data_IF_001695958190
#
_entry.id   IF_001695958190
#
_cell.length_a   1.000
_cell.length_b   1.000
_cell.length_c   1.000
_cell.angle_alpha   90.00
_cell.angle_beta   90.00
_cell.angle_gamma   90.00
#
_symmetry.space_group_name_H-M   'P 1'
#
loop_
_entity.id
_entity.type
_entity.pdbx_description
1 polymer ?
#
# COMPACT_ATOMS: atom_id res chain seq x y z
N UNK A 1 2.31 69.99 -110.71
CA UNK A 1 0.84 70.27 -110.98
C UNK A 1 0.34 68.89 -110.28
N UNK A 2 -0.48 69.58 -109.31
CA UNK A 2 -1.41 70.63 -109.71
C UNK A 2 -2.61 69.58 -108.43
N UNK A 3 -3.36 70.71 -107.36
CA UNK A 3 -4.32 70.72 -107.33
C UNK A 3 -5.23 69.50 -106.29
N UNK A 4 -5.37 69.63 -104.99
CA UNK A 4 -6.02 70.76 -104.31
C UNK A 4 -7.60 69.83 -104.27
N UNK A 5 -8.09 70.21 -102.66
CA UNK A 5 -9.42 70.15 -102.10
C UNK A 5 -9.48 69.47 -100.95
N UNK A 6 -9.61 70.30 -99.91
CA UNK A 6 -10.79 69.62 -98.98
C UNK A 6 -12.10 70.13 -99.08
N UNK A 7 -13.09 70.23 -98.39
CA UNK A 7 -13.46 70.26 -96.79
C UNK A 7 -14.13 69.33 -96.31
N UNK A 8 -14.34 69.39 -95.40
CA UNK A 8 -15.43 69.62 -94.50
C UNK A 8 -17.12 68.89 -93.76
N UNK A 9 -17.08 68.46 -91.85
CA UNK A 9 -17.94 68.96 -91.57
C UNK A 9 -19.08 67.26 -91.67
N UNK A 10 -19.56 66.99 -90.61
CA UNK A 10 -20.09 67.35 -89.14
C UNK A 10 -20.90 66.02 -88.60
N UNK A 11 -20.76 65.63 -87.39
CA UNK A 11 -21.34 66.21 -86.90
C UNK A 11 -22.36 64.72 -86.29
N UNK A 12 -22.15 64.28 -84.39
CA UNK A 12 -23.01 63.02 -84.24
C UNK A 12 -22.25 62.80 -82.96
N UNK A 13 -22.44 63.55 -82.15
CA UNK A 13 -22.85 63.42 -80.93
C UNK A 13 -23.80 62.95 -80.06
N UNK A 14 -23.89 62.30 -79.05
CA UNK A 14 -24.67 62.50 -78.02
C UNK A 14 -25.56 60.53 -78.27
N UNK A 15 -24.81 60.06 -76.71
CA UNK A 15 -25.87 59.31 -76.34
C UNK A 15 -25.28 58.03 -75.93
N UNK A 16 -24.15 57.84 -74.78
CA UNK A 16 -23.62 56.89 -74.24
C UNK A 16 -23.37 57.00 -72.44
N UNK A 17 -23.84 58.23 -72.08
CA UNK A 17 -23.51 58.73 -70.83
C UNK A 17 -24.41 57.86 -69.57
N UNK A 18 -26.45 57.49 -69.75
CA UNK A 18 -27.06 57.20 -69.16
C UNK A 18 -26.53 55.78 -68.23
N UNK A 19 -25.96 54.77 -68.83
CA UNK A 19 -25.94 53.71 -69.12
C UNK A 19 -24.92 52.87 -67.88
N UNK A 20 -23.54 53.84 -67.87
CA UNK A 20 -22.59 54.20 -66.78
C UNK A 20 -22.50 54.41 -65.70
N UNK A 21 -23.70 55.61 -65.79
CA UNK A 21 -24.50 55.90 -64.07
C UNK A 21 -24.88 55.00 -63.73
N UNK A 22 -25.86 54.63 -64.55
CA UNK A 22 -26.57 52.98 -63.63
C UNK A 22 -25.97 51.93 -63.13
N UNK A 23 -24.94 51.65 -64.17
CA UNK A 23 -23.75 50.33 -63.91
C UNK A 23 -23.14 50.44 -62.54
N UNK A 24 -22.51 51.98 -62.24
CA UNK A 24 -22.04 52.74 -61.23
C UNK A 24 -23.12 52.82 -59.98
N UNK A 25 -24.27 53.13 -60.20
CA UNK A 25 -25.30 53.02 -58.80
C UNK A 25 -25.36 51.56 -58.55
N UNK A 26 -25.57 50.83 -59.48
CA UNK A 26 -26.05 49.09 -59.65
C UNK A 26 -24.61 48.48 -58.21
N UNK A 27 -23.54 48.54 -59.33
CA UNK A 27 -22.49 48.41 -58.40
C UNK A 27 -22.59 49.03 -56.78
N UNK A 28 -22.45 50.29 -56.72
CA UNK A 28 -22.65 50.88 -55.32
C UNK A 28 -23.63 50.37 -54.16
N UNK A 29 -24.72 50.16 -54.66
CA UNK A 29 -25.81 49.39 -54.28
C UNK A 29 -25.24 48.02 -53.62
N UNK A 30 -24.71 47.23 -55.06
CA UNK A 30 -24.58 45.91 -54.30
C UNK A 30 -23.21 45.76 -53.64
N UNK A 31 -22.40 46.81 -53.21
CA UNK A 31 -21.12 47.33 -52.18
C UNK A 31 -22.02 47.75 -51.44
N UNK A 32 -22.99 48.33 -51.20
CA UNK A 32 -23.74 49.08 -50.08
C UNK A 32 -24.41 47.95 -49.23
N UNK A 33 -25.43 46.91 -49.82
CA UNK A 33 -26.12 45.75 -49.68
C UNK A 33 -24.90 44.29 -48.91
N UNK A 34 -23.58 44.33 -49.81
CA UNK A 34 -22.63 43.63 -49.51
C UNK A 34 -22.15 44.22 -47.88
N UNK A 35 -21.66 45.69 -47.47
CA UNK A 35 -21.31 45.84 -46.75
C UNK A 35 -22.22 45.95 -45.41
N UNK A 36 -23.84 46.44 -45.95
CA UNK A 36 -24.97 45.79 -45.13
C UNK A 36 -25.49 44.34 -44.62
N UNK A 37 -24.66 43.57 -45.32
CA UNK A 37 -25.04 41.86 -44.87
C UNK A 37 -24.39 41.64 -43.48
N UNK A 38 -25.12 41.76 -42.39
CA UNK A 38 -24.82 41.60 -40.96
C UNK A 38 -23.48 40.82 -40.94
N UNK A 39 -22.71 41.32 -40.48
CA UNK A 39 -21.85 39.96 -40.26
C UNK A 39 -22.29 39.32 -39.40
N UNK A 40 -22.85 38.15 -39.03
CA UNK A 40 -23.84 37.38 -38.54
C UNK A 40 -22.56 36.72 -37.29
N UNK A 41 -21.13 37.23 -37.29
CA UNK A 41 -20.28 36.59 -36.05
C UNK A 41 -19.90 38.12 -34.94
N UNK A 42 -20.68 39.08 -35.13
CA UNK A 42 -20.44 39.99 -34.29
C UNK A 42 -20.87 40.03 -32.70
N UNK A 43 -21.61 38.34 -32.48
CA UNK A 43 -22.66 38.47 -31.43
C UNK A 43 -22.04 37.06 -31.02
N UNK A 44 -21.60 36.61 -31.43
CA UNK A 44 -21.09 34.66 -31.19
C UNK A 44 -20.20 34.63 -29.59
N UNK A 45 -20.62 34.21 -28.79
CA UNK A 45 -19.92 33.74 -27.71
C UNK A 45 -19.11 32.75 -28.12
N UNK A 46 -17.44 33.18 -27.85
CA UNK A 46 -16.27 32.03 -27.63
C UNK A 46 -16.57 30.95 -26.86
N UNK A 47 -16.38 29.50 -27.07
CA UNK A 47 -16.67 28.73 -26.57
C UNK A 47 -15.80 27.32 -26.69
N UNK A 48 -15.14 26.75 -25.56
CA UNK A 48 -14.63 25.31 -26.03
C UNK A 48 -15.95 24.09 -26.06
N UNK A 49 -15.59 23.47 -26.90
CA UNK A 49 -16.52 22.50 -27.57
C UNK A 49 -16.18 21.17 -27.23
N UNK A 50 -16.81 20.11 -27.14
CA UNK A 50 -16.41 18.56 -27.21
C UNK A 50 -17.33 17.64 -27.94
N UNK A 51 -17.02 16.80 -28.25
CA UNK A 51 -18.17 15.45 -28.97
C UNK A 51 -18.28 14.48 -28.23
N UNK A 52 -19.66 14.49 -28.06
CA UNK A 52 -20.25 12.99 -27.22
C UNK A 52 -19.76 12.10 -28.24
N UNK A 53 -19.31 10.79 -27.36
CA UNK A 53 -18.43 9.52 -27.66
C UNK A 53 -18.85 8.89 -27.48
N UNK A 54 -19.59 7.70 -28.22
CA UNK A 54 -19.55 6.15 -27.74
C UNK A 54 -18.47 5.57 -27.55
N UNK A 55 -18.02 5.55 -26.11
CA UNK A 55 -16.91 4.65 -25.32
C UNK A 55 -17.34 3.67 -24.13
N UNK A 56 -16.34 2.77 -23.82
CA UNK A 56 -16.48 2.35 -22.34
C UNK A 56 -15.75 3.59 -21.47
N UNK A 57 -16.66 3.79 -20.44
CA UNK A 57 -15.74 4.39 -19.65
C UNK A 57 -15.59 3.33 -18.13
N UNK A 58 -14.53 3.99 -17.57
CA UNK A 58 -14.28 2.85 -16.26
C UNK A 58 -14.33 4.17 -15.35
N UNK A 59 -15.29 3.23 -14.28
CA UNK A 59 -15.47 4.36 -12.79
C UNK A 59 -14.32 3.61 -12.01
N UNK A 60 -13.42 4.51 -11.43
CA UNK A 60 -12.40 4.04 -10.51
C UNK A 60 -12.93 5.20 -9.21
N UNK A 61 -12.24 3.96 -8.04
CA UNK A 61 -12.42 4.72 -6.82
C UNK A 61 -10.94 5.24 -6.54
N UNK A 62 -10.78 6.28 -5.99
CA UNK A 62 -9.36 6.49 -5.63
C UNK A 62 -8.76 6.63 -3.75
N UNK A 63 -7.94 5.59 -3.69
CA UNK A 63 -7.51 5.45 -2.31
C UNK A 63 -6.09 5.59 -1.76
N UNK A 64 -5.90 6.78 -0.33
CA UNK A 64 -4.41 6.98 -0.20
C UNK A 64 -3.78 5.74 0.16
N UNK A 65 -2.52 5.25 0.30
CA UNK A 65 -2.21 4.06 0.68
C UNK A 65 -0.40 3.92 0.82
N UNK A 66 -0.26 2.53 1.59
CA UNK A 66 1.08 2.54 2.10
C UNK A 66 2.16 1.71 1.43
N UNK A 67 2.43 1.40 0.30
CA UNK A 67 4.16 0.71 -0.02
C UNK A 67 4.02 -0.84 0.93
N UNK A 68 3.69 -1.57 1.09
CA UNK A 68 4.58 -2.62 1.91
C UNK A 68 4.97 -3.60 1.32
N UNK A 69 6.05 -4.88 1.76
CA UNK A 69 6.28 -5.86 1.28
C UNK A 69 4.93 -6.82 1.36
N UNK A 70 4.99 -7.75 0.70
CA UNK A 70 3.97 -8.63 1.40
C UNK A 70 4.56 -10.26 2.17
N UNK A 71 5.28 -10.02 2.64
CA UNK A 71 6.56 -10.94 3.88
C UNK A 71 7.39 -9.94 4.63
N UNK A 72 7.27 -9.65 5.93
CA UNK A 72 8.06 -8.95 6.72
C UNK A 72 8.25 -9.74 7.69
N UNK A 73 9.34 -9.69 8.58
CA UNK A 73 9.46 -10.41 10.07
C UNK A 73 10.21 -9.09 10.47
N UNK A 74 10.11 -9.16 11.52
CA UNK A 74 10.54 -8.28 12.87
C UNK A 74 11.79 -9.30 13.46
N UNK A 75 12.75 -9.45 13.71
CA UNK A 75 13.17 -10.36 14.20
C UNK A 75 13.60 -9.61 15.74
N UNK A 76 13.46 -10.25 16.63
CA UNK A 76 13.83 -9.85 18.26
C UNK A 76 14.70 -10.73 18.96
N UNK A 77 14.97 -10.27 19.77
CA UNK A 77 15.92 -11.27 21.11
C UNK A 77 14.90 -12.41 21.66
N UNK A 78 15.68 -13.25 21.01
CA UNK A 78 14.67 -14.95 21.90
C UNK A 78 15.30 -14.85 23.64
N UNK A 79 16.56 -14.59 23.88
CA UNK A 79 17.41 -14.79 25.25
C UNK A 79 17.89 -12.99 25.21
N UNK A 80 17.93 -12.96 26.87
CA UNK A 80 18.40 -11.50 26.87
C UNK A 80 19.86 -11.27 27.57
N UNK A 81 20.16 -11.10 26.23
CA UNK A 81 22.31 -10.82 26.25
C UNK A 81 22.43 -9.88 25.54
N UNK A 82 23.90 -9.66 25.60
CA UNK A 82 24.42 -8.12 24.90
C UNK A 82 24.77 -8.76 23.50
N UNK A 83 24.69 -8.08 22.42
CA UNK A 83 24.89 -8.47 20.87
C UNK A 83 26.72 -8.07 20.92
N UNK A 84 27.47 -9.48 20.49
CA UNK A 84 28.21 -9.84 20.32
C UNK A 84 28.79 -9.32 19.09
N UNK A 85 28.33 -9.79 17.73
CA UNK A 85 28.34 -9.30 16.40
C UNK A 85 26.93 -9.24 15.63
N UNK A 86 27.07 -8.37 14.61
CA UNK A 86 26.14 -7.77 13.98
C UNK A 86 26.45 -7.22 12.84
N UNK A 87 27.03 -8.58 12.10
CA UNK A 87 27.46 -8.64 10.44
C UNK A 87 26.97 -7.90 9.39
N UNK A 88 25.89 -7.55 9.43
CA UNK A 88 24.88 -7.11 8.55
C UNK A 88 24.57 -5.58 8.51
N UNK A 89 23.96 -5.14 7.70
CA UNK A 89 23.77 -3.35 7.04
C UNK A 89 22.49 -3.54 7.12
N UNK A 90 21.80 -2.46 7.03
CA UNK A 90 20.88 -1.66 6.12
C UNK A 90 20.96 -1.89 4.50
N UNK A 91 20.11 -2.76 4.24
CA UNK A 91 20.28 -3.33 2.55
C UNK A 91 20.38 -4.23 2.18
N UNK A 92 21.40 -5.40 3.01
CA UNK A 92 22.23 -6.33 3.19
C UNK A 92 20.92 -7.60 2.50
N UNK A 93 21.49 -8.02 1.76
CA UNK A 93 20.59 -9.29 1.26
C UNK A 93 20.57 -10.48 2.01
N UNK A 94 19.85 -11.44 2.70
CA UNK A 94 20.19 -12.55 3.12
C UNK A 94 18.90 -13.56 3.04
N UNK A 95 19.26 -14.92 2.90
CA UNK A 95 18.87 -16.06 2.57
C UNK A 95 18.29 -16.98 4.19
N UNK A 96 17.22 -17.24 3.80
CA UNK A 96 16.95 -18.07 5.35
C UNK A 96 17.76 -18.89 6.11
N UNK A 97 18.29 -19.42 7.15
CA UNK A 97 19.50 -19.91 7.62
C UNK A 97 20.68 -18.75 8.36
N UNK A 98 20.61 -17.61 7.64
CA UNK A 98 22.04 -17.00 7.12
C UNK A 98 22.47 -16.34 8.84
N UNK A 99 22.99 -16.34 9.74
CA UNK A 99 23.21 -15.49 10.72
C UNK A 99 23.32 -13.83 11.02
N UNK A 100 22.18 -13.65 11.12
CA UNK A 100 22.06 -11.92 11.69
C UNK A 100 22.39 -11.80 12.34
N UNK A 101 22.56 -12.21 13.77
CA UNK A 101 23.51 -12.05 15.35
C UNK A 101 23.66 -12.67 15.89
N UNK A 102 24.85 -12.60 16.61
CA UNK A 102 25.38 -13.29 18.07
C UNK A 102 25.36 -12.69 18.80
N UNK A 103 24.49 -12.98 19.67
CA UNK A 103 24.85 -12.64 20.89
C UNK A 103 25.72 -13.33 22.20
N UNK A 104 26.07 -12.72 23.24
CA UNK A 104 27.19 -13.07 24.05
C UNK A 104 26.45 -14.17 24.91
N UNK A 105 27.11 -15.32 24.34
CA UNK A 105 26.48 -16.94 25.78
C UNK A 105 27.37 -17.21 26.53
N UNK A 106 28.03 -16.55 26.49
CA UNK A 106 29.03 -17.19 27.73
C UNK A 106 28.16 -17.82 29.36
N UNK A 107 26.96 -16.84 30.04
CA UNK A 107 26.52 -17.02 31.09
C UNK A 107 25.88 -18.30 30.73
N UNK A 108 25.13 -18.80 29.72
CA UNK A 108 24.22 -19.59 28.92
C UNK A 108 25.05 -20.84 28.68
N UNK A 109 26.11 -20.84 28.53
CA UNK A 109 27.52 -21.78 28.04
C UNK A 109 28.25 -22.53 29.82
N UNK A 110 28.14 -21.44 30.30
CA UNK A 110 28.52 -21.95 31.37
C UNK A 110 27.59 -22.30 32.60
N UNK A 111 25.94 -22.30 32.08
CA UNK A 111 24.95 -22.85 32.73
C UNK A 111 24.70 -24.14 32.36
N UNK A 112 24.90 -24.06 30.87
CA UNK A 112 25.16 -26.04 30.41
C UNK A 112 26.23 -26.58 30.71
N UNK A 113 27.51 -26.46 31.02
CA UNK A 113 28.44 -27.21 31.49
C UNK A 113 28.22 -27.48 33.27
N UNK A 114 27.58 -26.48 33.93
CA UNK A 114 27.64 -26.86 35.19
C UNK A 114 26.13 -27.88 35.41
N UNK A 115 25.16 -28.11 34.70
CA UNK A 115 24.10 -28.95 34.21
C UNK A 115 24.74 -30.08 34.26
N UNK A 116 25.85 -29.87 33.14
CA UNK A 116 26.17 -31.46 32.41
C UNK A 116 26.62 -31.91 33.37
N UNK A 117 28.06 -31.16 33.81
CA UNK A 117 28.88 -31.81 35.29
C UNK A 117 27.70 -32.51 36.62
N UNK A 118 26.47 -31.76 36.62
CA UNK A 118 25.35 -32.28 37.59
C UNK A 118 25.07 -33.77 37.08
N UNK A 119 24.80 -33.79 35.31
CA UNK A 119 24.27 -35.31 35.07
C UNK A 119 25.34 -35.97 35.35
N UNK A 120 26.93 -35.64 35.16
CA UNK A 120 27.51 -36.84 35.60
C UNK A 120 28.08 -37.19 36.46
N UNK A 121 27.79 -36.22 37.85
CA UNK A 121 27.84 -36.85 38.79
C UNK A 121 26.84 -37.80 39.67
N UNK A 122 25.54 -37.68 38.82
CA UNK A 122 24.52 -38.41 39.06
C UNK A 122 24.46 -39.76 37.86
N UNK A 123 25.27 -40.06 37.42
CA UNK A 123 26.06 -41.43 36.51
C UNK A 123 26.82 -42.19 37.24
N UNK A 124 28.01 -41.29 38.11
CA UNK A 124 29.20 -41.98 39.12
C UNK A 124 27.65 -42.41 40.18
N UNK A 125 27.07 -41.80 40.54
CA UNK A 125 26.24 -42.26 41.89
C UNK A 125 25.44 -43.48 41.44
N UNK A 126 24.96 -43.76 40.39
CA UNK A 126 24.24 -44.33 40.09
C UNK A 126 25.16 -45.85 39.41
N UNK A 127 26.68 -46.17 39.16
CA UNK A 127 27.23 -46.96 39.19
C UNK A 127 27.79 -47.53 39.98
N UNK A 128 27.86 -46.63 41.24
CA UNK A 128 28.21 -47.24 42.45
C UNK A 128 27.40 -47.70 43.12
N UNK A 129 26.02 -47.79 42.89
CA UNK A 129 24.45 -48.16 43.47
C UNK A 129 24.37 -49.73 42.62
N UNK A 130 24.93 -49.54 41.43
CA UNK A 130 24.42 -50.63 40.99
C UNK A 130 26.28 -51.97 41.35
N UNK A 131 26.72 -51.75 41.64
CA UNK A 131 28.11 -52.29 42.24
C UNK A 131 27.49 -52.73 43.68
N UNK A 132 26.88 -51.84 44.28
CA UNK A 132 26.48 -52.14 45.78
C UNK A 132 25.30 -52.99 45.71
N UNK A 133 24.33 -53.10 44.55
CA UNK A 133 23.16 -53.82 44.07
C UNK A 133 23.59 -55.22 43.98
N UNK A 134 24.91 -55.64 43.35
CA UNK A 134 25.54 -56.72 42.38
C UNK A 134 26.43 -57.82 44.48
N UNK A 135 27.14 -56.68 44.90
CA UNK A 135 26.84 -57.16 46.04
C UNK A 135 25.96 -57.95 46.95
N UNK A 136 24.91 -56.99 46.93
CA UNK A 136 23.76 -57.75 47.95
C UNK A 136 22.92 -58.44 47.23
N UNK A 137 23.20 -58.85 45.95
CA UNK A 137 22.27 -59.86 44.87
C UNK A 137 23.24 -60.89 45.39
N UNK A 138 24.69 -61.15 45.41
CA UNK A 138 25.65 -62.29 45.67
C UNK A 138 25.28 -62.61 47.10
N UNK A 139 24.87 -61.74 48.04
CA UNK A 139 24.80 -61.97 49.73
C UNK A 139 23.66 -62.80 49.61
N UNK A 140 22.62 -62.07 48.65
CA UNK A 140 21.26 -62.68 49.12
C UNK A 140 20.81 -64.51 48.20
N UNK A 141 21.76 -64.42 47.36
CA UNK A 141 22.54 -65.97 46.40
C UNK A 141 22.82 -67.04 47.24
N UNK A 142 23.63 -66.74 48.39
CA UNK A 142 24.21 -67.51 49.26
C UNK A 142 23.37 -67.81 50.91
N UNK A 143 22.57 -66.46 50.85
CA UNK A 143 21.50 -67.00 51.70
C UNK A 143 20.46 -67.97 51.06
N UNK A 144 20.23 -67.53 50.00
CA UNK A 144 19.38 -68.57 49.34
C UNK A 144 19.81 -70.30 49.59
N UNK A 145 20.97 -70.34 49.26
CA UNK A 145 21.16 -71.51 48.62
C UNK A 145 21.44 -72.04 50.43
N UNK A 146 21.52 -71.15 51.68
CA UNK A 146 22.07 -71.47 53.08
C UNK A 146 20.41 -72.15 53.54
N UNK A 147 19.35 -71.37 53.02
CA UNK A 147 18.20 -71.45 53.56
C UNK A 147 17.65 -73.01 52.85
N UNK A 148 17.68 -73.59 51.08
CA UNK A 148 17.37 -74.79 51.27
C UNK A 148 18.38 -75.68 51.45
N UNK A 149 19.83 -75.64 52.22
CA UNK A 149 20.05 -76.59 52.80
C UNK A 149 19.78 -76.88 54.23
N UNK A 150 19.14 -75.94 55.20
CA UNK A 150 18.90 -75.82 56.20
C UNK A 150 16.86 -76.52 56.09
N UNK A 151 16.17 -76.04 54.77
CA UNK A 151 15.05 -76.97 54.98
C UNK A 151 15.16 -77.95 54.62
N UNK A 152 16.12 -78.11 53.71
CA UNK A 152 16.27 -80.10 53.79
C UNK A 152 16.84 -80.95 54.78
N UNK A 153 17.55 -80.03 56.02
CA UNK A 153 18.16 -80.86 56.98
C UNK A 153 16.76 -80.80 58.15
N UNK A 154 16.19 -79.97 57.83
CA UNK A 154 15.07 -79.98 58.79
C UNK A 154 13.74 -80.88 58.43
N UNK A 155 13.73 -81.48 56.86
CA UNK A 155 12.95 -82.36 56.80
C UNK A 155 13.19 -83.64 57.02
N UNK A 156 15.13 -84.23 57.07
CA UNK A 156 15.60 -85.20 57.43
C UNK A 156 15.30 -85.29 58.91
N UNK A 157 15.19 -84.32 59.77
CA UNK A 157 15.23 -84.17 61.44
C UNK A 157 16.19 -83.66 62.18
N UNK A 158 17.52 -83.41 61.64
CA UNK A 158 18.69 -82.80 61.69
C UNK A 158 18.89 -81.73 62.40
N UNK A 159 17.69 -80.56 62.44
CA UNK A 159 17.83 -79.04 62.81
C UNK A 159 16.79 -79.15 63.33
N UNK A 160 16.54 -78.05 64.00
CA UNK A 160 15.36 -77.41 65.10
C UNK A 160 14.76 -76.42 63.73
N UNK A 161 13.24 -76.37 64.07
CA UNK A 161 12.33 -75.35 63.56
C UNK A 161 13.12 -73.82 63.22
N UNK A 162 13.50 -73.79 64.38
CA UNK A 162 14.31 -72.32 65.07
C UNK A 162 15.29 -71.55 63.96
N UNK A 163 16.12 -72.95 63.83
CA UNK A 163 17.06 -72.90 62.65
C UNK A 163 16.89 -72.61 61.54
N UNK A 164 15.80 -73.30 61.23
CA UNK A 164 15.02 -73.22 59.72
C UNK A 164 14.52 -71.59 59.79
N UNK A 165 13.54 -71.19 60.90
CA UNK A 165 12.49 -69.73 60.76
C UNK A 165 13.93 -68.80 60.82
N UNK A 166 14.93 -68.87 61.35
CA UNK A 166 16.28 -67.97 61.27
C UNK A 166 16.59 -67.63 59.70
N UNK A 167 16.77 -68.47 59.18
CA UNK A 167 17.63 -68.95 57.92
C UNK A 167 16.37 -67.97 57.10
N UNK A 168 15.21 -68.64 57.44
CA UNK A 168 14.10 -67.60 56.29
C UNK A 168 14.22 -65.99 56.66
N UNK A 169 14.20 -65.70 57.93
CA UNK A 169 14.29 -64.65 57.97
C UNK A 169 15.38 -63.54 57.40
N UNK A 170 16.66 -64.28 57.63
CA UNK A 170 17.78 -63.89 56.99
C UNK A 170 17.50 -63.56 55.59
N UNK A 171 17.05 -64.52 55.19
CA UNK A 171 16.88 -64.46 53.29
C UNK A 171 15.89 -63.27 53.01
N UNK A 172 14.25 -63.29 53.71
CA UNK A 172 13.62 -62.27 53.71
C UNK A 172 14.22 -61.01 53.71
N UNK A 173 15.16 -60.21 54.76
CA UNK A 173 15.33 -59.54 55.03
C UNK A 173 16.38 -59.09 53.79
N UNK A 174 17.01 -59.49 53.45
CA UNK A 174 18.29 -59.42 51.89
C UNK A 174 17.58 -59.53 50.91
N UNK A 175 16.25 -59.90 50.88
CA UNK A 175 15.18 -59.34 49.97
C UNK A 175 14.61 -58.26 49.64
N UNK A 176 13.93 -57.38 50.92
CA UNK A 176 13.51 -56.41 51.50
C UNK A 176 14.96 -55.35 50.96
N UNK A 177 16.03 -55.70 51.48
CA UNK A 177 17.20 -54.82 50.93
C UNK A 177 17.54 -55.07 49.55
N UNK A 178 17.54 -55.84 48.92
CA UNK A 178 17.67 -55.84 47.33
C UNK A 178 16.85 -55.30 46.80
N UNK A 179 15.55 -55.10 47.43
CA UNK A 179 14.23 -54.32 46.78
C UNK A 179 14.67 -53.31 46.77
N UNK A 180 14.63 -52.12 48.32
CA UNK A 180 15.34 -51.29 48.62
C UNK A 180 16.22 -50.73 47.32
N UNK A 181 17.41 -51.00 47.48
CA UNK A 181 18.69 -50.71 46.43
C UNK A 181 18.18 -50.54 45.01
N UNK A 182 17.14 -51.32 44.56
CA UNK A 182 16.78 -51.43 43.61
C UNK A 182 16.01 -50.45 43.10
N UNK A 183 15.07 -50.15 44.04
CA UNK A 183 13.57 -48.73 44.30
C UNK A 183 15.15 -47.28 43.85
N UNK A 184 16.04 -47.30 44.97
CA UNK A 184 16.82 -46.23 45.03
C UNK A 184 18.12 -46.40 43.30
N UNK A 185 18.38 -47.34 42.92
CA UNK A 185 18.55 -47.52 41.30
C UNK A 185 17.77 -47.01 40.47
N UNK A 186 16.20 -47.00 40.51
CA UNK A 186 15.21 -46.56 39.57
C UNK A 186 15.12 -45.17 39.50
N UNK A 187 15.36 -44.24 41.51
CA UNK A 187 15.64 -42.73 41.48
C UNK A 187 16.55 -42.62 40.90
N UNK A 188 17.71 -42.50 40.98
CA UNK A 188 19.00 -42.18 40.61
C UNK A 188 18.85 -41.92 39.06
N UNK A 189 18.03 -43.04 38.27
CA UNK A 189 18.19 -43.37 36.83
C UNK A 189 16.81 -42.09 36.47
N UNK A 190 15.92 -41.85 37.22
CA UNK A 190 14.81 -40.61 36.56
C UNK A 190 16.02 -39.38 37.32
N UNK A 191 16.46 -39.52 37.99
CA UNK A 191 17.21 -37.94 38.26
C UNK A 191 18.04 -37.91 37.36
N UNK A 192 18.92 -38.68 36.51
CA UNK A 192 19.83 -38.55 35.05
C UNK A 192 18.66 -38.16 34.22
N UNK A 193 17.75 -39.02 34.01
CA UNK A 193 16.30 -38.90 33.11
C UNK A 193 15.76 -36.91 33.09
N UNK A 194 15.90 -36.73 34.30
CA UNK A 194 15.54 -35.26 34.92
C UNK A 194 16.89 -34.19 33.99
N UNK A 195 18.04 -34.43 34.62
CA UNK A 195 18.94 -33.70 34.17
C UNK A 195 19.76 -33.76 32.75
N UNK A 196 19.69 -34.50 31.83
CA UNK A 196 19.06 -34.78 30.51
C UNK A 196 17.82 -33.70 29.81
N UNK A 197 16.91 -33.51 30.46
CA UNK A 197 16.16 -32.47 30.50
C UNK A 197 16.41 -31.15 30.39
N UNK A 198 17.54 -30.79 31.34
CA UNK A 198 17.91 -29.81 32.11
C UNK A 198 19.03 -29.46 30.92
N UNK A 199 19.83 -30.33 30.35
CA UNK A 199 20.90 -29.79 29.51
C UNK A 199 20.19 -30.31 28.04
N UNK A 200 18.92 -30.09 27.80
CA UNK A 200 18.07 -30.03 26.57
C UNK A 200 17.76 -28.53 26.51
N UNK A 201 17.54 -28.03 27.70
CA UNK A 201 17.06 -26.80 28.21
C UNK A 201 17.90 -25.86 27.96
N UNK A 202 18.98 -25.97 28.63
CA UNK A 202 20.08 -25.01 28.64
C UNK A 202 20.84 -25.13 27.05
N UNK A 203 20.91 -26.23 26.65
CA UNK A 203 21.15 -26.45 24.49
C UNK A 203 20.70 -25.22 23.89
N UNK A 204 19.58 -25.49 24.29
CA UNK A 204 18.02 -24.33 23.03
C UNK A 204 18.81 -23.13 23.88
N UNK A 205 18.94 -22.38 24.99
CA UNK A 205 19.14 -21.28 25.07
C UNK A 205 19.92 -20.81 24.67
N UNK A 206 21.39 -21.60 24.90
CA UNK A 206 22.39 -21.13 24.17
C UNK A 206 22.62 -21.04 22.66
N UNK A 207 21.27 -22.10 21.89
CA UNK A 207 20.97 -22.26 20.60
C UNK A 207 20.55 -20.65 19.96
N UNK A 208 19.58 -20.19 20.95
CA UNK A 208 18.81 -19.43 20.66
C UNK A 208 19.69 -17.98 20.80
N UNK A 209 21.02 -17.78 21.15
CA UNK A 209 22.17 -16.79 20.82
C UNK A 209 22.34 -16.21 19.66
N UNK A 210 22.03 -17.30 18.55
CA UNK A 210 22.49 -17.55 17.39
C UNK A 210 21.15 -17.35 16.89
N UNK A 211 21.06 -15.79 16.18
CA UNK A 211 19.79 -15.26 15.66
C UNK A 211 19.66 -15.75 14.06
N UNK A 212 18.93 -16.41 13.38
CA UNK A 212 18.97 -16.90 11.76
C UNK A 212 17.79 -16.30 11.39
N UNK A 213 17.90 -15.71 9.65
CA UNK A 213 16.83 -15.38 9.24
C UNK A 213 15.78 -16.41 8.54
N UNK A 214 14.68 -16.22 9.40
CA UNK A 214 13.69 -17.04 9.19
C UNK A 214 13.27 -16.93 7.61
N UNK A 215 13.21 -15.91 7.02
CA UNK A 215 12.80 -15.66 5.74
C UNK A 215 13.94 -15.28 4.70
N UNK A 216 13.74 -15.52 2.99
CA UNK A 216 15.11 -14.73 2.43
C UNK A 216 14.35 -13.09 2.12
N UNK A 217 15.62 -12.40 1.87
CA UNK A 217 14.84 -10.99 1.75
C UNK A 217 16.38 -10.02 2.08
N UNK A 218 15.77 -8.74 2.17
CA UNK A 218 16.89 -8.08 2.42
C UNK A 218 16.49 -7.04 3.78
N UNK A 219 17.39 -6.44 4.88
CA UNK A 219 17.22 -6.17 5.70
C UNK A 219 16.93 -4.42 5.38
N UNK A 220 15.76 -4.36 5.92
CA UNK A 220 15.36 -3.19 5.50
C UNK A 220 15.22 -2.06 6.76
N UNK A 221 15.35 -2.83 7.82
CA UNK A 221 15.65 -1.87 9.49
C UNK A 221 16.58 -2.28 10.12
N UNK A 222 18.02 -1.87 10.54
CA UNK A 222 18.46 -1.80 11.75
C UNK A 222 18.28 -0.98 13.15
N UNK A 223 17.65 -2.22 14.05
CA UNK A 223 17.44 -1.26 15.28
C UNK A 223 18.18 -1.44 16.24
N UNK A 224 19.36 -2.10 16.51
CA UNK A 224 20.39 -2.23 17.57
C UNK A 224 21.29 -2.01 17.44
N UNK A 225 22.86 -2.20 17.79
CA UNK A 225 24.25 -1.96 17.76
C UNK A 225 24.46 -2.92 18.45
N UNK A 226 26.47 -3.24 17.70
CA UNK A 226 26.93 -3.98 18.91
C UNK A 226 27.19 -3.56 20.36
N UNK A 227 27.39 -4.23 21.39
CA UNK A 227 27.39 -4.03 22.42
C UNK A 227 26.25 -3.48 23.03
N UNK A 228 25.02 -3.44 22.82
CA UNK A 228 23.60 -3.09 23.40
C UNK A 228 23.20 -4.51 24.03
N UNK A 229 22.30 -4.43 25.22
CA UNK A 229 21.57 -5.08 25.76
C UNK A 229 20.06 -5.66 25.44
N UNK A 230 20.10 -6.23 24.78
CA UNK A 230 18.85 -6.65 24.09
C UNK A 230 18.03 -7.94 25.27
N UNK A 231 16.98 -7.69 25.23
CA UNK A 231 15.81 -8.15 26.42
C UNK A 231 14.71 -8.96 25.45
N UNK A 232 14.33 -9.74 25.97
CA UNK A 232 13.09 -11.01 25.52
C UNK A 232 12.19 -9.77 25.98
N UNK A 233 10.79 -9.81 25.02
CA UNK A 233 9.28 -9.49 25.20
C UNK A 233 8.87 -10.52 26.47
N UNK A 234 8.31 -9.51 27.42
CA UNK A 234 7.35 -10.18 28.65
C UNK A 234 5.94 -9.89 28.16
N UNK A 235 5.06 -10.34 29.32
CA UNK A 235 3.52 -9.85 29.19
C UNK A 235 3.24 -8.45 29.04
N UNK A 236 3.93 -7.72 29.52
CA UNK A 236 3.89 -5.96 29.54
C UNK A 236 4.81 -5.54 28.82
N UNK A 237 6.10 -6.05 28.04
CA UNK A 237 6.80 -5.19 27.56
C UNK A 237 7.34 -6.09 25.91
N UNK A 238 7.01 -5.31 24.73
CA UNK A 238 7.60 -5.69 23.79
C UNK A 238 9.24 -6.18 24.04
N UNK A 239 9.73 -6.69 23.78
CA UNK A 239 10.96 -7.61 23.67
C UNK A 239 11.93 -6.23 22.82
N UNK A 240 12.91 -6.00 22.97
CA UNK A 240 14.09 -5.67 22.13
C UNK A 240 14.05 -5.66 20.40
N UNK A 241 13.66 -5.45 19.31
CA UNK A 241 13.65 -5.47 18.29
C UNK A 241 14.70 -4.72 17.41
N UNK A 242 15.40 -6.27 16.72
CA UNK A 242 17.05 -5.95 16.57
C UNK A 242 16.85 -5.33 15.29
N UNK A 243 16.46 -6.43 14.10
CA UNK A 243 16.29 -5.61 13.17
C UNK A 243 14.78 -6.08 12.52
N UNK A 244 14.54 -5.66 11.00
CA UNK A 244 13.65 -6.43 9.89
C UNK A 244 13.91 -6.91 8.77
N UNK A 245 13.63 -7.57 8.28
CA UNK A 245 13.56 -8.61 7.34
C UNK A 245 12.77 -8.77 6.35
N UNK A 246 12.37 -7.63 4.89
CA UNK A 246 11.36 -8.21 4.27
C UNK A 246 11.60 -8.88 2.88
N UNK A 247 10.94 -8.96 2.32
CA UNK A 247 11.03 -9.67 1.04
C UNK A 247 10.86 -8.67 0.03
N UNK A 248 11.21 -7.36 -0.83
CA UNK A 248 10.88 -6.72 -1.14
C UNK A 248 10.79 -7.02 -3.01
N UNK A 249 10.95 -8.47 -3.72
CA UNK A 249 10.18 -8.84 -4.59
C UNK A 249 8.71 -8.94 -5.00
N UNK A 250 7.94 -9.29 -3.32
CA UNK A 250 6.75 -9.37 -3.63
C UNK A 250 6.13 -7.64 -2.84
N UNK A 251 5.69 -6.96 -3.50
CA UNK A 251 5.36 -5.84 -2.79
C UNK A 251 3.36 -5.60 -2.67
N UNK A 252 3.14 -4.92 -2.05
CA UNK A 252 1.92 -4.61 -1.82
C UNK A 252 1.15 -3.08 -1.38
N UNK A 253 0.35 -2.95 -1.80
CA UNK A 253 -0.18 -1.43 -1.37
C UNK A 253 -1.26 -1.61 -0.55
N UNK A 254 -1.16 -1.46 1.14
CA UNK A 254 -2.00 -1.20 1.64
C UNK A 254 -3.09 0.20 1.77
N UNK A 255 -4.47 0.20 0.99
CA UNK A 255 -4.97 0.96 0.65
C UNK A 255 -6.07 1.34 1.69
N UNK A 256 -6.42 2.51 2.12
CA UNK A 256 -7.43 3.07 2.82
C UNK A 256 -8.74 3.37 2.21
N UNK A 257 -9.24 2.66 1.96
CA UNK A 257 -11.02 2.94 1.31
C UNK A 257 -12.02 3.15 2.10
N UNK A 258 -12.64 4.10 1.97
CA UNK A 258 -13.75 5.13 2.29
C UNK A 258 -14.78 4.26 2.42
N UNK A 259 -15.74 3.68 3.57
CA UNK A 259 -17.26 3.28 3.93
C UNK A 259 -17.92 2.92 3.20
N UNK A 260 -18.04 4.75 2.28
CA UNK A 260 -18.66 4.71 1.14
C UNK A 260 -18.80 4.23 0.33
N UNK A 261 -17.23 3.20 -0.50
CA UNK A 261 -17.07 2.81 -1.75
C UNK A 261 -16.51 1.33 -1.94
N UNK A 262 -16.54 0.99 -0.53
CA UNK A 262 -15.95 -0.58 -0.09
C UNK A 262 -16.58 -1.55 -0.44
N UNK A 263 -18.08 -1.10 -0.61
CA UNK A 263 -19.15 -1.92 -1.35
C UNK A 263 -19.14 -2.53 -2.87
N UNK A 264 -18.46 -1.54 -3.30
CA UNK A 264 -17.62 -1.54 -4.53
C UNK A 264 -17.38 -1.81 -5.18
N UNK A 265 -16.41 -3.16 -4.15
CA UNK A 265 -14.77 -3.52 -4.56
C UNK A 265 -14.99 -4.95 -3.87
N UNK A 266 -14.08 -5.52 -5.07
CA UNK A 266 -13.84 -7.04 -4.31
C UNK A 266 -12.78 -7.65 -5.11
N UNK A 267 -12.24 -8.69 -4.84
CA UNK A 267 -11.19 -9.17 -4.88
C UNK A 267 -11.15 -9.70 -6.31
N UNK A 268 -10.26 -9.31 -6.94
CA UNK A 268 -9.62 -9.55 -8.00
C UNK A 268 -9.68 -8.33 -9.34
N UNK A 269 -10.59 -7.09 -8.69
CA UNK A 269 -10.38 -5.64 -8.72
C UNK A 269 -8.99 -5.54 -9.43
N UNK A 270 -9.10 -5.26 -10.95
CA UNK A 270 -7.67 -4.20 -11.46
C UNK A 270 -7.27 -2.63 -10.82
N UNK A 271 -6.43 -2.46 -10.48
CA UNK A 271 -6.10 -1.15 -9.99
C UNK A 271 -4.63 -0.42 -11.09
N UNK A 272 -4.70 0.68 -11.19
CA UNK A 272 -3.71 1.46 -10.95
C UNK A 272 -2.93 2.09 -9.60
N UNK A 273 -1.58 2.05 -9.37
CA UNK A 273 -1.00 2.48 -8.43
C UNK A 273 0.25 3.46 -8.55
N UNK A 274 -0.07 4.65 -7.78
CA UNK A 274 0.30 5.93 -8.50
C UNK A 274 1.49 6.17 -7.20
N UNK A 275 2.55 5.91 -7.21
CA UNK A 275 3.55 6.26 -5.84
C UNK A 275 4.16 7.46 -5.79
N UNK A 276 4.43 8.02 -4.67
CA UNK A 276 4.79 9.56 -4.77
C UNK A 276 6.10 9.49 -5.38
N UNK A 277 6.99 8.98 -5.27
CA UNK A 277 8.06 8.93 -5.14
C UNK A 277 8.31 8.35 -6.60
N UNK A 278 7.34 7.76 -7.63
CA UNK A 278 7.81 7.60 -8.93
C UNK A 278 6.44 8.08 -9.63
N UNK A 279 6.39 9.30 -9.98
CA UNK A 279 4.87 10.52 -10.47
C UNK A 279 4.73 9.66 -11.64
N UNK A 280 5.37 9.64 -12.49
CA UNK A 280 5.56 9.59 -14.11
C UNK A 280 5.23 7.54 -14.52
N UNK A 281 5.16 6.72 -13.10
CA UNK A 281 5.14 5.25 -13.44
C UNK A 281 4.23 4.91 -12.98
N UNK A 282 3.26 4.34 -13.34
CA UNK A 282 2.26 3.86 -12.70
C UNK A 282 2.48 2.56 -12.59
N UNK A 283 2.05 2.21 -11.67
CA UNK A 283 1.93 0.18 -11.47
C UNK A 283 0.95 -0.21 -11.45
N UNK A 284 1.03 -1.39 -12.53
CA UNK A 284 -0.34 -2.20 -12.36
C UNK A 284 -0.30 -2.84 -11.08
N UNK A 285 -1.42 -3.24 -10.55
CA UNK A 285 -1.83 -3.71 -9.79
C UNK A 285 -3.31 -4.43 -9.75
N UNK A 286 -3.35 -5.64 -8.54
CA UNK A 286 -5.06 -6.45 -8.58
C UNK A 286 -5.12 -6.06 -6.97
N UNK A 287 -6.38 -6.53 -6.15
CA UNK A 287 -7.17 -6.16 -5.29
C UNK A 287 -6.78 -7.98 -4.94
N UNK A 288 -6.21 -8.10 -4.13
CA UNK A 288 -5.75 -9.75 -3.65
C UNK A 288 -6.90 -9.61 -2.13
N UNK A 289 -7.14 -8.87 -1.42
CA UNK A 289 -7.96 -8.84 0.00
C UNK A 289 -8.27 -7.49 -0.29
N UNK A 290 -9.54 -7.39 0.28
CA UNK A 290 -10.79 -6.27 1.24
C UNK A 290 -11.23 -6.76 2.58
N UNK A 291 -10.36 -6.10 3.66
CA UNK A 291 -10.61 -6.44 4.99
C UNK A 291 -12.46 -6.63 5.63
N UNK A 292 -12.44 -7.34 6.26
CA UNK A 292 -14.31 -7.35 6.91
C UNK A 292 -14.30 -6.13 7.94
N UNK A 293 -13.43 -6.06 8.13
CA UNK A 293 -13.46 -5.17 9.47
C UNK A 293 -13.09 -3.71 8.98
N UNK A 294 -14.13 -2.80 9.95
CA UNK A 294 -13.30 -0.76 9.85
C UNK A 294 -12.33 -0.95 10.57
N UNK A 295 -11.07 -0.22 10.01
CA UNK A 295 -10.23 0.76 10.95
C UNK A 295 -11.01 2.10 11.34
N UNK A 296 -11.06 2.87 12.76
CA UNK A 296 -10.30 3.62 12.87
C UNK A 296 -9.66 5.16 12.77
N UNK A 297 -9.42 5.38 11.64
CA UNK A 297 -8.10 6.39 12.11
C UNK A 297 -8.19 7.03 13.09
N UNK A 298 -6.76 8.10 13.37
CA UNK A 298 -6.59 9.06 14.74
C UNK A 298 -7.88 10.36 14.19
N UNK A 299 -8.05 10.70 13.44
CA UNK A 299 -8.91 11.43 12.88
C UNK A 299 -10.66 11.44 13.20
N UNK A 300 -11.34 10.21 13.36
CA UNK A 300 -12.28 9.54 13.41
C UNK A 300 -12.87 9.00 11.89
N UNK A 301 -12.07 9.23 11.23
CA UNK A 301 -12.83 8.85 9.87
C UNK A 301 -12.31 6.85 9.38
N UNK A 302 -13.77 6.53 8.98
CA UNK A 302 -13.56 5.01 9.27
C UNK A 302 -13.16 4.67 7.74
N UNK A 303 -12.24 3.80 8.03
CA UNK A 303 -11.53 3.11 6.52
C UNK A 303 -11.47 1.66 6.65
N UNK A 304 -11.43 0.82 5.52
CA UNK A 304 -11.32 -0.60 4.91
C UNK A 304 -10.14 -0.54 4.67
N UNK A 305 -9.17 -1.37 5.15
CA UNK A 305 -8.13 -2.10 4.78
C UNK A 305 -8.40 -2.68 3.31
N UNK A 306 -7.37 -2.16 2.27
CA UNK A 306 -7.45 -3.19 1.03
C UNK A 306 -6.02 -3.21 0.19
N UNK A 307 -5.97 -4.73 0.18
CA UNK A 307 -4.73 -5.12 0.11
C UNK A 307 -4.55 -4.85 -1.68
N UNK A 308 -3.50 -4.74 -2.51
CA UNK A 308 -3.46 -4.62 -3.67
C UNK A 308 -2.06 -4.83 -3.83
N UNK A 309 -1.74 -6.08 -5.06
CA UNK A 309 -0.59 -5.99 -5.39
C UNK A 309 -0.22 -5.67 -6.49
N UNK A 310 1.16 -5.25 -6.33
CA UNK A 310 2.16 -4.49 -7.31
C UNK A 310 3.05 -5.26 -8.37
N UNK A 311 2.66 -4.84 -9.90
CA UNK A 311 3.74 -5.91 -10.52
C UNK A 311 4.86 -4.92 -10.46
N UNK A 312 5.80 -4.74 -9.66
CA UNK A 312 7.01 -4.35 -9.81
C UNK A 312 7.96 -4.21 -11.42
N UNK A 313 7.89 -5.32 -12.46
CA UNK A 313 8.46 -5.89 -13.55
C UNK A 313 10.09 -5.84 -13.13
N UNK A 314 10.06 -6.47 -11.95
CA UNK A 314 11.59 -6.46 -11.20
C UNK A 314 12.03 -4.88 -11.06
N UNK A 315 11.66 -4.11 -10.11
CA UNK A 315 12.15 -3.28 -9.80
C UNK A 315 11.82 -3.20 -8.52
N UNK A 316 13.16 -2.61 -7.49
CA UNK A 316 13.30 -3.19 -6.18
C UNK A 316 12.64 -1.63 -5.81
N UNK A 317 11.64 -1.98 -4.84
CA UNK A 317 11.09 -0.17 -4.36
C UNK A 317 11.24 -0.54 -2.82
N UNK A 318 11.97 0.40 -2.12
CA UNK A 318 11.83 0.83 -0.82
C UNK A 318 10.00 0.59 -0.16
N UNK A 319 9.90 -0.07 0.95
CA UNK A 319 9.26 -0.47 1.61
C UNK A 319 8.70 1.00 2.51
N UNK A 320 7.73 1.19 3.02
CA UNK A 320 7.23 2.88 3.47
C UNK A 320 6.70 3.89 2.88
N UNK A 321 6.94 3.65 1.73
CA UNK A 321 5.83 5.15 0.54
C UNK A 321 4.93 5.14 0.75
N UNK A 322 4.43 6.34 0.59
CA UNK A 322 2.82 6.50 0.19
C UNK A 322 2.65 6.58 -1.20
N UNK A 323 1.24 6.37 -1.55
CA UNK A 323 0.85 6.51 -2.94
C UNK A 323 -0.45 6.08 -2.88
N UNK A 324 -1.18 6.67 -4.17
CA UNK A 324 -2.65 6.73 -4.29
C UNK A 324 -2.88 5.47 -5.40
N UNK A 325 -4.10 4.69 -5.19
CA UNK A 325 -4.74 3.64 -5.91
C UNK A 325 -5.97 4.18 -6.68
N UNK A 326 -6.22 3.80 -7.78
CA UNK A 326 -6.85 4.40 -8.51
C UNK A 326 -7.83 2.66 -9.01
N UNK A 327 -8.75 2.12 -7.97
CA UNK A 327 -9.23 1.00 -8.64
C UNK A 327 -11.21 0.89 -9.33
N UNK A 328 -10.34 -0.12 -10.34
CA UNK A 328 -11.54 -0.15 -11.37
C UNK A 328 -12.70 -0.40 -10.96
N UNK A 329 -13.92 -0.24 -10.64
CA UNK A 329 -14.78 -0.76 -9.82
C UNK A 329 -15.76 -1.13 -10.63
N UNK A 330 -16.09 -0.44 -11.71
CA UNK A 330 -16.82 -0.85 -13.40
C UNK A 330 -16.56 -0.22 -14.38
N UNK A 331 -17.16 -1.06 -14.80
CA UNK A 331 -17.24 -0.30 -16.83
C UNK A 331 -18.37 -0.31 -17.66
N UNK A 332 -18.71 0.64 -17.70
CA UNK A 332 -20.17 0.70 -18.60
C UNK A 332 -19.68 1.12 -19.95
N UNK A 333 -20.51 1.16 -20.38
CA UNK A 333 -20.85 1.56 -22.03
C UNK A 333 -21.64 2.57 -22.68
N UNK A 334 -21.15 3.43 -22.59
CA UNK A 334 -22.29 4.42 -23.07
C UNK A 334 -21.61 5.83 -23.89
N UNK A 335 -22.83 6.69 -23.71
CA UNK A 335 -22.13 8.13 -24.33
C UNK A 335 -21.64 9.12 -23.78
N UNK A 336 -20.30 9.35 -23.61
CA UNK A 336 -19.30 10.12 -22.73
C UNK A 336 -19.35 11.48 -23.31
N UNK A 337 -19.51 12.36 -22.71
CA UNK A 337 -18.91 13.88 -22.72
C UNK A 337 -18.10 14.12 -21.22
N UNK A 338 -17.23 15.19 -21.35
CA UNK A 338 -16.80 15.88 -20.53
C UNK A 338 -17.41 16.19 -19.50
N UNK A 339 -17.23 15.85 -18.04
CA UNK A 339 -17.93 16.71 -17.23
C UNK A 339 -18.21 17.83 -16.61
N UNK A 340 -17.56 18.33 -17.00
CA UNK A 340 -17.54 20.15 -17.51
C UNK A 340 -18.47 20.46 -18.00
N UNK A 341 -19.05 19.97 -19.09
CA UNK A 341 -20.12 19.93 -20.45
C UNK A 341 -21.62 19.69 -19.44
N UNK A 342 -22.14 18.66 -18.57
CA UNK A 342 -23.02 19.18 -17.41
C UNK A 342 -22.82 19.76 -16.55
N UNK A 343 -24.09 20.99 -16.38
CA UNK A 343 -24.30 21.88 -15.37
C UNK A 343 -25.89 21.54 -14.94
N UNK A 344 -25.60 21.74 -13.43
CA UNK A 344 -26.88 22.08 -12.77
C UNK A 344 -27.58 23.18 -13.02
N UNK A 345 -28.44 23.00 -13.87
CA UNK A 345 -30.07 24.52 -13.69
C UNK A 345 -31.10 24.25 -12.51
N UNK A 346 -31.77 25.55 -12.39
CA UNK A 346 -32.71 25.38 -11.59
C UNK A 346 -33.83 25.29 -12.66
N UNK A 347 -34.82 24.47 -12.13
CA UNK A 347 -35.84 24.05 -12.79
C UNK A 347 -36.94 25.47 -13.25
N UNK A 348 -36.77 26.34 -12.36
CA UNK A 348 -37.06 27.57 -12.43
C UNK A 348 -36.65 29.02 -12.93
N UNK A 349 -35.63 28.27 -14.02
CA UNK A 349 -34.87 29.36 -14.41
C UNK A 349 -34.39 28.54 -16.43
N UNK A 350 -35.22 27.69 -16.49
CA UNK A 350 -35.47 27.06 -17.60
C UNK A 350 -36.22 27.22 -18.69
N UNK A 351 -36.27 27.93 -19.98
CA UNK A 351 -37.32 28.26 -21.00
C UNK A 351 -38.30 26.76 -20.84
N UNK A 352 -39.84 27.41 -20.95
CA UNK A 352 -40.97 26.68 -20.93
C UNK A 352 -40.90 25.63 -21.15
N UNK A 353 -40.31 25.64 -22.40
CA UNK A 353 -40.19 24.10 -23.50
C UNK A 353 -39.14 23.10 -22.84
N UNK A 354 -38.16 23.71 -22.63
CA UNK A 354 -37.39 22.67 -21.67
C UNK A 354 -37.61 21.84 -20.43
N UNK A 355 -38.35 23.12 -19.52
CA UNK A 355 -38.83 22.38 -18.25
C UNK A 355 -39.64 21.62 -18.67
N UNK A 356 -40.97 21.53 -19.91
CA UNK A 356 -42.04 20.37 -20.49
C UNK A 356 -41.33 18.80 -20.15
N UNK A 357 -39.63 19.01 -20.65
CA UNK A 357 -39.23 17.87 -20.83
C UNK A 357 -39.57 16.62 -19.88
N UNK A 358 -39.82 15.48 -20.21
CA UNK A 358 -39.96 14.49 -19.22
C UNK A 358 -38.92 13.89 -18.27
N UNK A 359 -37.51 14.58 -19.27
CA UNK A 359 -36.50 14.30 -18.38
C UNK A 359 -35.51 15.21 -17.14
N UNK A 360 -37.12 15.91 -17.44
CA UNK A 360 -36.77 16.99 -16.12
C UNK A 360 -37.85 16.26 -14.78
N UNK A 361 -36.79 16.62 -13.78
CA UNK A 361 -37.43 15.40 -12.57
C UNK A 361 -38.31 17.04 -11.85
N UNK A 362 -39.62 17.48 -11.95
CA UNK A 362 -40.23 18.71 -11.58
C UNK A 362 -40.24 18.34 -9.57
N UNK A 363 -39.99 17.26 -9.08
CA UNK A 363 -39.26 17.77 -7.89
C UNK A 363 -37.74 18.06 -7.13
N UNK A 364 -37.22 17.94 -7.96
CA UNK A 364 -35.98 18.58 -7.73
C UNK A 364 -35.84 19.90 -7.87
N UNK A 365 -35.20 20.79 -7.09
CA UNK A 365 -34.65 22.29 -7.24
C UNK A 365 -33.97 22.85 -8.72
N UNK A 366 -32.87 21.53 -9.23
CA UNK A 366 -31.99 21.66 -10.15
C UNK A 366 -32.21 20.27 -11.13
N UNK A 367 -31.65 20.61 -12.23
CA UNK A 367 -31.77 19.50 -13.35
C UNK A 367 -30.10 19.61 -14.16
N UNK A 368 -29.65 18.10 -14.30
CA UNK A 368 -28.47 18.55 -15.04
C UNK A 368 -29.06 18.51 -16.79
N UNK A 369 -28.25 19.67 -17.24
CA UNK A 369 -28.35 20.07 -18.98
C UNK A 369 -27.23 19.84 -19.53
N UNK A 370 -26.64 19.19 -20.54
CA UNK A 370 -25.76 20.00 -21.70
C UNK A 370 -26.42 21.10 -22.89
N UNK A 371 -25.43 21.84 -22.81
CA UNK A 371 -25.57 22.98 -23.91
C UNK A 371 -25.02 22.13 -25.31
N UNK A 372 -25.84 21.72 -26.22
CA UNK A 372 -25.37 21.27 -27.64
C UNK A 372 -25.81 22.19 -28.93
N UNK A 373 -24.47 22.20 -29.36
CA UNK A 373 -24.48 23.32 -30.46
C UNK A 373 -24.62 22.44 -31.67
N UNK A 374 -25.56 23.17 -32.46
CA UNK A 374 -26.36 22.73 -33.68
C UNK A 374 -26.30 23.96 -34.86
N UNK A 375 -25.72 24.05 -35.70
CA UNK A 375 -24.96 24.81 -36.60
C UNK A 375 -24.36 26.27 -35.62
N UNK A 376 -24.02 26.49 -34.98
CA UNK A 376 -23.43 27.56 -34.07
C UNK A 376 -24.35 28.26 -33.22
N UNK A 377 -25.70 27.46 -33.14
CA UNK A 377 -26.52 27.61 -32.28
C UNK A 377 -26.95 27.04 -30.83
N UNK A 378 -26.65 27.23 -29.45
CA UNK A 378 -27.11 26.84 -28.12
C UNK A 378 -28.72 26.07 -28.34
N UNK A 379 -28.56 24.97 -27.82
CA UNK A 379 -30.06 24.61 -27.27
C UNK A 379 -29.60 23.72 -25.98
N UNK A 380 -30.60 23.86 -24.75
CA UNK A 380 -30.18 23.48 -23.88
C UNK A 380 -31.33 22.12 -23.76
N UNK A 381 -30.59 21.13 -23.73
CA UNK A 381 -31.29 19.62 -23.37
C UNK A 381 -30.88 19.09 -21.84
N UNK A 382 -32.07 18.46 -21.10
CA UNK A 382 -31.73 17.88 -20.21
C UNK A 382 -31.46 16.49 -20.44
N UNK A 383 -30.96 16.03 -19.42
CA UNK A 383 -29.91 14.98 -19.90
C UNK A 383 -30.04 14.12 -17.94
N UNK A 384 -30.12 12.86 -18.70
CA UNK A 384 -29.71 12.03 -17.11
C UNK A 384 -27.95 11.14 -17.07
N UNK A 385 -27.64 11.79 -16.26
CA UNK A 385 -26.04 11.41 -15.97
C UNK A 385 -26.54 10.09 -15.11
N UNK A 386 -25.31 8.95 -15.96
CA UNK A 386 -24.66 7.84 -15.34
C UNK A 386 -23.56 8.26 -14.47
N UNK A 387 -22.83 6.40 -14.90
CA UNK A 387 -21.37 6.70 -14.03
C UNK A 387 -20.67 7.79 -14.72
N UNK A 388 -19.90 8.34 -13.68
CA UNK A 388 -18.30 9.71 -13.86
C UNK A 388 -17.13 8.65 -13.53
N UNK A 389 -15.87 9.47 -13.86
CA UNK A 389 -15.21 9.58 -13.69
C UNK A 389 -14.37 10.95 -13.22
N UNK A 390 -12.95 10.93 -13.24
CA UNK A 390 -12.32 12.75 -13.09
C UNK A 390 -12.60 13.56 -14.10
N UNK A 391 -12.96 12.97 -15.55
CA UNK A 391 -12.61 14.35 -16.41
C UNK A 391 -13.83 13.85 -17.33
N UNK A 392 -14.59 12.66 -17.18
CA UNK A 392 -15.80 12.51 -18.43
C UNK A 392 -17.26 11.68 -17.26
N UNK A 393 -17.98 11.68 -18.23
CA UNK A 393 -19.80 11.54 -17.35
C UNK A 393 -19.98 11.12 -18.82
N UNK A 394 -21.08 9.41 -18.18
CA UNK A 394 -21.99 9.03 -18.94
C UNK A 394 -23.04 10.14 -19.08
N UNK A 395 -23.56 9.92 -20.39
CA UNK A 395 -25.37 10.24 -20.47
C UNK A 395 -26.07 9.34 -20.87
N UNK A 396 -26.91 8.82 -20.20
CA UNK A 396 -27.76 7.62 -20.09
C UNK A 396 -29.04 8.09 -21.16
N UNK A 397 -28.81 8.97 -21.55
CA UNK A 397 -30.62 9.71 -22.05
C UNK A 397 -30.04 10.99 -21.81
N UNK A 398 -30.79 11.69 -23.60
CA UNK A 398 -31.00 13.07 -23.45
C UNK A 398 -29.69 13.52 -24.75
N UNK A 399 -29.16 12.65 -24.98
CA UNK A 399 -27.72 13.00 -25.64
C UNK A 399 -27.80 11.84 -26.84
N UNK A 400 -27.08 12.26 -28.01
CA UNK A 400 -27.18 11.11 -29.56
C UNK A 400 -25.28 11.20 -29.51
N UNK A 401 -24.78 9.90 -30.30
CA UNK A 401 -23.73 9.98 -30.51
C UNK A 401 -23.34 11.02 -31.59
N UNK A 402 -22.37 11.95 -31.50
CA UNK A 402 -21.51 12.73 -32.32
C UNK A 402 -22.21 14.23 -32.35
N UNK A 403 -23.42 14.52 -31.72
CA UNK A 403 -23.36 15.71 -30.82
C UNK A 403 -22.12 16.44 -30.73
N UNK A 404 -22.27 17.72 -30.75
CA UNK A 404 -21.39 18.77 -30.34
C UNK A 404 -21.46 19.64 -29.19
N UNK A 405 -21.07 19.43 -28.07
CA UNK A 405 -21.66 20.24 -26.84
C UNK A 405 -20.40 21.18 -26.28
N UNK A 406 -20.67 22.11 -25.23
CA UNK A 406 -19.79 22.98 -25.30
C UNK A 406 -19.34 22.23 -23.61
N UNK A 407 -18.30 22.45 -23.50
CA UNK A 407 -17.26 22.38 -22.87
C UNK A 407 -16.74 23.62 -21.50
N UNK A 408 -16.89 24.65 -22.01
CA UNK A 408 -16.26 25.90 -21.14
C UNK A 408 -15.93 26.98 -22.02
N UNK A 409 -15.86 27.75 -21.48
CA UNK A 409 -15.19 27.90 -20.34
C UNK A 409 -16.80 28.23 -18.87
N UNK A 410 -16.21 27.58 -17.77
CA UNK A 410 -17.64 27.80 -16.78
C UNK A 410 -18.24 28.92 -16.73
N UNK A 411 -17.73 30.21 -16.96
CA UNK A 411 -19.12 31.56 -16.91
C UNK A 411 -19.93 31.40 -17.75
N UNK A 412 -19.42 30.91 -19.34
CA UNK A 412 -20.18 31.18 -20.34
C UNK A 412 -21.58 29.89 -20.21
N UNK A 413 -20.71 28.67 -19.77
CA UNK A 413 -21.71 27.95 -19.63
C UNK A 413 -23.14 27.76 -18.47
N UNK A 414 -22.96 29.01 -17.90
CA UNK A 414 -24.00 29.21 -16.55
C UNK A 414 -24.53 30.58 -17.16
N UNK A 415 -24.17 31.49 -18.33
CA UNK A 415 -24.58 32.70 -18.91
C UNK A 415 -25.66 32.35 -20.06
N UNK A 416 -24.87 31.64 -21.07
CA UNK A 416 -25.38 30.85 -21.97
C UNK A 416 -27.02 30.32 -21.90
N UNK A 417 -27.76 31.01 -23.30
CA UNK A 417 -29.83 30.71 -23.36
C UNK A 417 -29.86 30.04 -24.30
N UNK A 418 -30.95 29.53 -24.30
CA UNK A 418 -31.22 28.60 -25.33
C UNK A 418 -31.33 29.70 -26.82
N UNK A 419 -30.89 29.30 -27.58
CA UNK A 419 -31.04 30.33 -29.03
C UNK A 419 -29.51 31.28 -29.02
N UNK A 420 -28.82 31.04 -28.01
CA UNK A 420 -27.59 31.93 -28.08
C UNK A 420 -26.71 31.43 -29.52
N UNK A 421 -25.71 32.35 -30.12
CA UNK A 421 -24.91 31.99 -30.76
C UNK A 421 -23.36 31.77 -30.52
N UNK A 422 -23.15 30.51 -30.61
CA UNK A 422 -21.38 30.57 -30.13
C UNK A 422 -20.42 30.45 -31.44
N UNK A 423 -19.45 30.31 -31.22
CA UNK A 423 -18.77 30.35 -32.10
C UNK A 423 -17.13 29.16 -31.34
N UNK A 424 -16.54 28.51 -31.75
CA UNK A 424 -15.61 27.79 -31.34
C UNK A 424 -13.63 28.69 -30.86
N UNK A 425 -13.53 28.55 -29.26
CA UNK A 425 -12.73 28.91 -29.63
C UNK A 425 -11.70 28.28 -30.14
N UNK A 426 -10.76 29.31 -30.87
CA UNK A 426 -9.53 28.79 -31.45
C UNK A 426 -8.71 28.69 -30.26
N UNK A 427 -8.09 28.06 -29.82
CA UNK A 427 -6.87 27.49 -29.13
C UNK A 427 -5.67 28.23 -29.54
N UNK A 428 -5.09 29.71 -29.48
CA UNK A 428 -3.93 29.86 -29.76
C UNK A 428 -3.07 29.00 -28.79
N UNK A 429 -2.65 28.39 -29.83
CA UNK A 429 -1.66 27.67 -29.30
C UNK A 429 0.15 28.07 -29.36
N UNK A 430 0.46 28.59 -27.99
CA UNK A 430 1.22 29.62 -28.32
C UNK A 430 1.76 30.74 -26.82
N UNK A 431 1.22 30.24 -25.79
CA UNK A 431 2.02 30.78 -24.90
C UNK A 431 3.15 30.17 -24.48
N UNK A 432 4.15 30.53 -25.59
CA UNK A 432 5.95 30.11 -24.82
C UNK A 432 5.84 30.99 -24.06
N UNK A 433 6.40 30.73 -23.26
CA UNK A 433 7.05 31.32 -21.80
C UNK A 433 8.22 31.67 -22.45
N UNK A 434 8.23 33.09 -23.00
CA UNK A 434 9.46 34.08 -23.23
C UNK A 434 10.15 34.20 -22.12
N UNK A 435 11.14 33.48 -21.51
CA UNK A 435 12.32 34.17 -21.01
C UNK A 435 13.03 35.07 -20.79
N UNK A 436 12.47 36.36 -21.01
CA UNK A 436 13.29 37.45 -21.37
C UNK A 436 14.47 37.58 -19.59
N UNK A 437 15.55 37.46 -20.13
CA UNK A 437 16.94 37.43 -19.34
C UNK A 437 17.09 39.46 -20.03
N UNK A 438 16.85 40.03 -19.22
CA UNK A 438 17.21 41.54 -18.95
C UNK A 438 18.30 41.84 -18.00
N UNK A 439 19.40 41.92 -18.42
CA UNK A 439 20.35 42.72 -17.24
C UNK A 439 20.63 43.67 -17.38
N UNK A 440 21.34 44.14 -16.20
CA UNK A 440 21.32 45.54 -16.44
C UNK A 440 21.19 46.44 -14.78
N UNK A 441 22.16 46.85 -13.92
CA UNK A 441 23.03 47.34 -14.25
C UNK A 441 22.77 48.28 -12.65
N UNK A 442 24.31 48.32 -11.86
CA UNK A 442 24.27 49.70 -11.55
C UNK A 442 23.86 50.10 -9.89
N UNK A 443 25.04 49.92 -9.20
CA UNK A 443 25.39 51.41 -8.13
C UNK A 443 24.57 51.26 -7.29
N UNK A 444 25.74 50.91 -6.13
CA UNK A 444 26.49 51.70 -5.08
C UNK A 444 25.77 52.22 -3.72
N UNK A 445 26.51 51.85 -2.82
CA UNK A 445 26.65 52.32 -1.91
C UNK A 445 25.77 52.65 -0.28
N UNK A 446 26.86 52.21 0.72
CA UNK A 446 27.33 52.77 1.60
C UNK A 446 26.54 52.55 2.75
N UNK A 447 27.43 52.26 3.88
CA UNK A 447 27.39 52.71 5.17
C UNK A 447 26.93 52.11 6.26
N UNK A 448 27.99 51.67 7.31
CA UNK A 448 27.92 52.34 8.83
C UNK A 448 26.87 51.65 9.59
N UNK A 449 27.25 50.77 10.51
CA UNK A 449 28.15 50.66 11.88
C UNK A 449 27.47 50.65 13.06
N UNK A 450 28.23 50.41 13.85
CA UNK A 450 27.88 50.01 15.27
C UNK A 450 27.08 48.65 16.12
N UNK A 451 27.77 48.31 17.12
CA UNK A 451 27.95 48.33 18.40
C UNK A 451 26.52 47.82 18.89
N UNK A 452 26.31 47.22 19.82
CA UNK A 452 26.86 46.54 21.21
C UNK A 452 26.14 45.93 22.01
N UNK A 453 26.55 44.95 22.47
CA UNK A 453 26.62 44.85 24.39
C UNK A 453 25.44 44.17 24.42
N UNK A 454 25.23 43.08 25.15
CA UNK A 454 26.02 42.42 26.52
C UNK A 454 25.05 42.49 27.59
N UNK A 455 25.17 41.34 28.31
CA UNK A 455 24.47 40.76 29.35
C UNK A 455 23.43 39.37 29.45
N UNK A 456 24.07 38.16 29.70
CA UNK A 456 24.59 37.82 31.23
C UNK A 456 23.57 38.06 31.96
N UNK A 457 23.45 36.43 32.23
CA UNK A 457 23.16 35.98 33.76
C UNK A 457 22.62 34.68 33.38
N UNK A 458 22.94 33.73 34.24
CA UNK A 458 23.39 32.94 35.45
C UNK A 458 21.74 32.56 36.11
N UNK A 459 21.50 31.60 36.31
CA UNK A 459 20.81 31.22 37.63
C UNK A 459 19.67 30.07 37.20
N UNK A 460 19.80 28.82 37.75
CA UNK A 460 18.67 27.74 38.19
C UNK A 460 18.69 26.78 37.87
#
# INVERSE_FOLDING_TARGET
>A
MGYSYAPVKDGGTLMRKPIFIYSVVVVVVAALAYWMWPNSDANSIPVRQGTAKKQTLVESVSAPGTVEPKRKVDVSAEVSARILELPLREGAVVKKGDVLVKLDGRDLNAALTSVEARRDGEKFRLESERSRIMGTRENLANSKAQLQRQSNLYASGDVSKQALSDAQTRTKDLEAQLNAAEQTLSQLQKAIDSSAAQIEQAREALRRTIIVSPIDGIVTLLAAEVGELVMVGTMNNAGTRIMTVADLGEMRLNARVSETDIARIAPGVTAEVFINAYKDQPFAGKVEEVALSRTLEKDGTSTFKVLVSLDLKGKVIPSGLSGNVDLNVASTDGIVVPSQAIVDRKVDELPKAVAKDPLVQKTKLTTPIVLVVKDGIVSLRPVVSGASNMSDTIVVQGLKEGETVVTGPYRSLESLKEGDRVKEEEMKDGMRMNGGGGGGGGGGGGGGGRRGGGGGLRIG
#
